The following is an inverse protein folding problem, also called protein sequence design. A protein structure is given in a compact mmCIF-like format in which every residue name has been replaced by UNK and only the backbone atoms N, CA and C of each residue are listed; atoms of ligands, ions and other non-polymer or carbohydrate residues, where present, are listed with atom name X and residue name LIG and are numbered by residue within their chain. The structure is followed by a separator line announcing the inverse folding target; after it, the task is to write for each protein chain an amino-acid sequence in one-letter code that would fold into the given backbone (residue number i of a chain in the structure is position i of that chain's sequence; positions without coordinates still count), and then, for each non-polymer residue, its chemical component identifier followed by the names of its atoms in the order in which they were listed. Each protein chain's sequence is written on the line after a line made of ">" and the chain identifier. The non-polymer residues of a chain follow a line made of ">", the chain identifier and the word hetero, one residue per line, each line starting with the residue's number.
data_IF_167725469424
#
_entry.id   IF_167725469424
#
_cell.length_a   1.000
_cell.length_b   1.000
_cell.length_c   1.000
_cell.angle_alpha   90.00
_cell.angle_beta   90.00
_cell.angle_gamma   90.00
#
_symmetry.space_group_name_H-M   'P 1'
#
loop_
_entity.id
_entity.type
_entity.pdbx_description
1 polymer ?
#
# COMPACT_ATOMS: atom_id res chain seq x y z
N UNK A 1 -7.93 -5.97 11.01
CA UNK A 1 -7.27 -6.79 10.92
C UNK A 1 -6.01 -6.17 9.80
N UNK A 2 -5.58 -5.06 9.41
CA UNK A 2 -4.43 -4.36 9.18
C UNK A 2 -3.53 -3.87 10.68
N UNK A 3 -3.99 -3.79 11.36
CA UNK A 3 -3.05 -3.32 12.52
C UNK A 3 -2.78 -4.26 12.92
N UNK A 4 -2.82 -5.68 13.16
CA UNK A 4 -1.93 -6.80 13.76
C UNK A 4 -0.39 -6.61 12.77
N UNK A 5 -0.38 -6.76 11.41
CA UNK A 5 0.86 -6.33 10.94
C UNK A 5 2.14 -5.41 11.28
N UNK A 6 0.76 -4.05 11.47
CA UNK A 6 1.84 -3.10 12.01
C UNK A 6 2.69 -3.19 13.18
N UNK A 7 1.87 -3.70 13.88
CA UNK A 7 2.52 -4.30 15.97
C UNK A 7 3.69 -5.34 15.73
N UNK A 8 3.19 -6.19 14.82
CA UNK A 8 4.29 -7.10 14.81
C UNK A 8 6.08 -7.03 13.91
N UNK A 9 6.19 -5.13 13.71
CA UNK A 9 7.19 -4.50 13.08
C UNK A 9 7.84 -3.81 14.67
N UNK A 10 6.59 -3.35 15.25
CA UNK A 10 6.83 -2.73 16.67
C UNK A 10 8.29 -3.53 17.61
N UNK A 11 8.00 -4.25 18.09
CA UNK A 11 8.36 -5.28 18.77
C UNK A 11 9.75 -5.56 18.68
N UNK A 12 10.35 -5.75 17.32
CA UNK A 12 11.81 -6.67 17.35
C UNK A 12 12.71 -5.55 16.84
N UNK A 13 12.32 -4.28 16.88
CA UNK A 13 13.67 -3.20 15.67
C UNK A 13 13.53 -1.84 15.50
N UNK A 14 14.11 -1.42 17.02
CA UNK A 14 14.58 0.11 17.37
C UNK A 14 15.54 0.05 16.46
N UNK A 15 15.57 1.14 15.11
CA UNK A 15 15.82 1.52 13.92
C UNK A 15 15.90 0.57 12.57
N UNK A 16 15.49 -0.38 12.28
CA UNK A 16 14.83 -1.76 11.43
C UNK A 16 13.73 -0.59 10.54
N UNK A 17 12.68 -0.41 11.44
CA UNK A 17 11.96 0.82 10.21
C UNK A 17 12.28 1.82 10.10
N UNK A 18 13.02 2.42 10.48
CA UNK A 18 13.70 3.70 10.12
C UNK A 18 14.20 3.73 8.72
N UNK A 19 15.67 2.33 9.04
CA UNK A 19 15.82 1.68 7.46
C UNK A 19 15.69 1.29 6.51
N UNK A 20 14.34 0.68 6.69
CA UNK A 20 12.89 0.24 5.47
C UNK A 20 12.23 1.73 5.23
N UNK A 21 11.59 2.42 5.90
CA UNK A 21 10.85 3.48 5.56
C UNK A 21 10.99 3.98 4.18
N UNK A 22 12.20 5.11 4.06
CA UNK A 22 12.23 5.65 3.13
C UNK A 22 12.16 4.35 1.62
N UNK A 23 12.86 2.88 1.61
CA UNK A 23 12.99 2.34 0.43
C UNK A 23 11.01 1.86 -0.08
N UNK A 24 10.39 1.59 1.35
CA UNK A 24 9.03 1.53 1.41
C UNK A 24 7.96 2.65 0.51
N UNK A 25 8.23 3.82 1.33
CA UNK A 25 7.83 5.41 0.75
C UNK A 25 8.24 5.27 -0.88
N UNK A 26 9.12 4.71 -1.35
CA UNK A 26 9.65 4.92 -3.11
C UNK A 26 9.01 3.77 -3.67
N UNK A 27 9.02 2.48 -2.82
CA UNK A 27 8.24 1.69 -3.95
C UNK A 27 6.73 1.90 -3.79
N UNK A 28 6.37 2.04 -3.12
CA UNK A 28 4.63 2.44 -3.05
C UNK A 28 4.97 3.99 -3.70
N UNK A 29 4.99 4.61 -3.52
CA UNK A 29 5.12 5.86 -5.03
C UNK A 29 5.03 5.52 -6.33
N UNK A 30 6.18 4.77 -6.05
CA UNK A 30 6.19 4.21 -7.51
C UNK A 30 4.81 3.44 -8.26
N UNK A 31 4.26 2.89 -7.43
CA UNK A 31 2.71 1.87 -7.34
C UNK A 31 1.80 2.77 -7.69
N UNK A 32 1.96 3.87 -7.11
CA UNK A 32 0.62 5.05 -7.06
C UNK A 32 0.93 5.92 -8.76
N UNK A 33 2.19 5.93 -8.53
CA UNK A 33 1.99 6.74 -9.89
C UNK A 33 1.90 6.29 -11.43
N UNK A 34 2.07 4.65 -11.03
CA UNK A 34 1.59 3.74 -12.20
C UNK A 34 0.04 3.76 -12.60
N UNK A 35 -0.70 4.17 -11.43
CA UNK A 35 -1.97 4.48 -11.44
C UNK A 35 -2.92 5.55 -11.31
N UNK A 36 -1.94 6.49 -11.11
CA UNK A 36 -2.52 7.59 -10.41
C UNK A 36 -1.97 9.00 -11.07
N UNK A 37 -0.56 9.04 -11.77
CA UNK A 37 0.33 9.81 -12.09
C UNK A 37 1.04 10.30 -10.61
N UNK A 38 1.37 11.70 -10.75
CA UNK A 38 2.41 12.54 -9.95
C UNK A 38 0.88 12.77 -8.70
N UNK A 39 -0.04 12.54 -8.87
CA UNK A 39 -0.94 13.23 -8.43
C UNK A 39 -0.49 12.78 -6.66
N UNK A 40 -0.36 11.76 -6.27
CA UNK A 40 -0.15 11.21 -4.96
C UNK A 40 1.23 10.84 -4.61
N UNK A 41 1.47 11.13 -3.35
CA UNK A 41 2.88 10.59 -2.35
C UNK A 41 2.73 10.73 -1.47
N UNK A 42 3.72 9.65 -0.65
CA UNK A 42 3.60 9.33 0.48
C UNK A 42 4.84 9.11 1.00
N UNK A 43 4.89 9.27 2.69
CA UNK A 43 6.11 9.34 3.24
C UNK A 43 5.76 8.58 4.04
N UNK A 44 6.32 7.94 5.13
CA UNK A 44 6.60 6.99 6.29
C UNK A 44 7.34 7.69 7.44
N UNK A 45 7.14 8.59 8.07
CA UNK A 45 7.50 9.54 9.25
C UNK A 45 7.76 7.93 10.58
N UNK A 46 8.66 8.15 11.11
CA UNK A 46 8.90 7.21 12.17
C UNK A 46 9.29 7.71 13.16
N UNK A 47 9.23 9.07 13.67
CA UNK A 47 9.96 9.94 14.48
C UNK A 47 9.17 10.75 14.48
N UNK A 48 8.75 12.30 16.11
CA UNK A 48 8.50 13.33 15.93
C UNK A 48 9.23 14.11 17.28
N UNK A 49 9.04 15.44 17.24
CA UNK A 49 10.21 15.66 18.59
C UNK A 49 8.91 16.47 19.43
N UNK A 50 8.67 15.55 20.59
CA UNK A 50 7.88 16.02 21.81
C UNK A 50 8.63 16.64 22.73
N UNK A 51 8.09 17.04 23.40
CA UNK A 51 8.43 17.93 24.52
C UNK A 51 8.28 19.54 24.23
N UNK A 52 8.60 20.58 25.27
CA UNK A 52 8.67 22.01 25.07
C UNK A 52 10.14 22.54 25.29
N UNK A 53 10.94 23.53 24.76
CA UNK A 53 11.98 23.92 25.60
C UNK A 53 12.89 23.26 25.62
N UNK A 54 13.84 22.90 26.42
CA UNK A 54 15.32 22.66 26.60
C UNK A 54 14.83 20.79 26.27
N UNK A 55 13.85 20.37 26.95
CA UNK A 55 13.51 19.21 27.39
C UNK A 55 12.74 18.51 25.77
N UNK A 56 12.93 18.99 24.70
CA UNK A 56 13.15 18.36 23.18
C UNK A 56 12.95 17.19 22.66
N UNK A 57 12.76 15.94 23.20
CA UNK A 57 13.35 14.66 22.60
C UNK A 57 12.82 14.12 21.48
N UNK A 58 13.59 12.98 20.46
CA UNK A 58 12.93 12.93 19.60
C UNK A 58 11.97 11.60 20.17
N UNK A 59 10.42 11.00 19.91
CA UNK A 59 9.99 10.50 20.04
C UNK A 59 9.71 9.76 19.33
N UNK A 60 9.53 8.14 18.97
CA UNK A 60 9.13 7.09 18.57
C UNK A 60 7.53 7.70 17.82
N UNK A 61 6.91 7.74 16.77
CA UNK A 61 6.00 7.95 16.02
C UNK A 61 5.74 7.49 15.07
N UNK A 62 5.04 7.06 14.81
CA UNK A 62 4.36 6.66 13.22
C UNK A 62 3.17 6.64 12.82
N UNK A 63 3.60 7.38 11.55
CA UNK A 63 3.09 7.92 11.13
C UNK A 63 2.98 8.29 9.24
N UNK A 64 1.83 7.49 8.68
CA UNK A 64 1.67 7.35 6.93
C UNK A 64 1.53 9.14 6.18
N UNK A 65 1.92 9.87 6.29
CA UNK A 65 1.76 11.41 5.51
C UNK A 65 1.20 10.97 3.93
N UNK A 66 0.34 11.59 3.77
CA UNK A 66 -0.33 11.44 2.42
C UNK A 66 0.22 12.84 1.06
N UNK A 67 0.64 12.96 0.14
CA UNK A 67 0.56 14.54 -0.43
C UNK A 67 -0.21 13.93 -1.44
N UNK A 68 -1.18 15.13 -1.32
CA UNK A 68 -2.59 14.85 -2.73
C UNK A 68 -2.50 16.29 -2.91
N UNK A 69 -2.36 16.37 -4.81
CA UNK A 69 -2.04 17.93 -5.08
C UNK A 69 -1.53 19.21 -4.46
N UNK A 70 -0.77 18.71 -3.82
CA UNK A 70 0.24 19.69 -3.05
C UNK A 70 -0.17 19.65 -1.52
N UNK A 71 -1.25 19.35 -0.90
CA UNK A 71 -1.68 19.40 0.62
C UNK A 71 -1.37 18.08 0.88
N UNK A 72 -0.59 18.22 2.29
CA UNK A 72 -0.17 16.88 3.30
C UNK A 72 -0.90 16.78 4.32
N UNK A 73 -1.50 15.44 4.48
CA UNK A 73 -2.46 15.40 5.47
C UNK A 73 -1.72 13.60 6.05
N UNK A 74 -2.73 13.10 6.95
CA UNK A 74 -2.52 11.46 7.47
C UNK A 74 -3.20 11.25 6.93
N UNK A 75 -2.59 10.14 6.47
CA UNK A 75 -3.56 8.52 6.06
C UNK A 75 -5.09 8.45 6.80
N UNK A 76 -5.18 8.64 7.71
CA UNK A 76 -6.46 8.55 8.80
C UNK A 76 -7.13 9.43 8.35
N UNK A 77 -6.71 10.61 7.71
CA UNK A 77 -7.66 12.09 7.51
C UNK A 77 -8.44 11.60 5.70
N UNK A 78 -7.92 10.79 5.17
CA UNK A 78 -8.07 10.15 3.70
C UNK A 78 -9.76 10.13 3.49
N UNK A 79 -10.58 9.36 2.44
CA UNK A 79 -12.07 9.02 2.78
C UNK A 79 -11.61 7.67 2.19
N UNK A 80 -12.41 6.71 2.98
CA UNK A 80 -12.32 5.41 2.52
C UNK A 80 -11.64 4.75 1.01
N UNK A 81 -11.91 5.41 -0.18
CA UNK A 81 -12.14 4.64 -1.03
C UNK A 81 -10.06 5.11 -1.16
N UNK A 82 -9.73 6.19 -0.89
CA UNK A 82 -8.56 6.59 -0.96
C UNK A 82 -7.36 5.69 -0.24
N UNK A 83 -8.00 5.61 1.19
CA UNK A 83 -7.32 4.95 1.90
C UNK A 83 -7.37 3.34 1.58
N UNK A 84 -8.09 2.62 0.49
CA UNK A 84 -7.95 1.16 0.45
C UNK A 84 -6.97 1.05 -0.26
N UNK A 85 -6.44 2.27 -1.96
CA UNK A 85 -5.76 1.93 -2.29
C UNK A 85 -4.17 2.12 -1.88
N UNK A 86 -4.01 3.26 -1.38
CA UNK A 86 -2.79 4.10 -0.64
C UNK A 86 -2.48 2.83 0.37
N UNK A 87 -3.24 2.11 1.09
CA UNK A 87 -3.02 0.87 1.82
C UNK A 87 -2.30 -0.14 1.13
N UNK A 88 -2.68 -0.49 -0.21
CA UNK A 88 -2.58 -1.21 -1.15
C UNK A 88 -1.25 -1.01 -1.39
N UNK A 89 -0.81 0.08 -1.96
CA UNK A 89 0.62 0.43 -2.32
C UNK A 89 1.75 -0.21 -1.29
N UNK A 90 0.97 0.21 -0.63
CA UNK A 90 2.16 0.53 1.29
C UNK A 90 2.50 -1.34 1.21
N UNK A 91 1.02 -2.20 0.87
CA UNK A 91 1.68 -3.70 1.38
C UNK A 91 2.32 -4.25 0.27
N UNK A 92 2.02 -3.95 -0.69
CA UNK A 92 2.51 -4.24 -2.15
C UNK A 92 4.40 -3.77 -1.91
N UNK A 93 4.59 -2.68 -1.75
CA UNK A 93 5.75 -2.39 -1.15
C UNK A 93 6.56 -3.15 -0.12
N UNK A 94 6.01 -3.57 0.33
CA UNK A 94 6.89 -4.63 1.49
C UNK A 94 6.86 -5.88 1.08
N UNK A 95 6.21 -6.10 0.28
CA UNK A 95 6.02 -7.42 -0.27
C UNK A 95 7.67 -7.30 -1.61
N UNK A 96 7.63 -6.24 -2.26
CA UNK A 96 9.12 -6.27 -3.24
C UNK A 96 10.10 -6.12 -2.21
N UNK A 97 10.17 -5.14 -0.98
CA UNK A 97 11.08 -4.91 -0.25
C UNK A 97 11.68 -6.15 -0.11
N UNK A 98 10.79 -7.31 0.51
CA UNK A 98 10.90 -8.31 1.40
C UNK A 98 11.65 -9.59 0.26
N UNK A 99 11.17 -9.13 -0.93
CA UNK A 99 11.83 -10.16 -1.54
C UNK A 99 13.46 -9.74 -2.02
N UNK A 100 13.68 -8.01 -2.54
CA UNK A 100 14.98 -7.74 -2.60
C UNK A 100 15.65 -8.42 -1.63
N UNK A 101 15.41 -7.94 -0.46
CA UNK A 101 16.62 -8.22 0.79
C UNK A 101 16.64 -9.54 1.55
N UNK A 102 15.36 -10.66 1.01
CA UNK A 102 15.70 -11.28 1.76
C UNK A 102 15.84 -12.98 0.51
N UNK A 103 15.53 -12.49 -0.89
CA UNK A 103 15.52 -13.22 -2.18
C UNK A 103 13.91 -14.38 -1.72
N UNK A 104 13.11 -14.04 -0.89
CA UNK A 104 11.99 -14.71 -0.73
C UNK A 104 10.48 -13.96 -1.33
N UNK A 105 10.15 -14.94 -2.07
CA UNK A 105 9.14 -14.22 -2.82
C UNK A 105 7.40 -14.86 -2.33
N UNK A 106 7.14 -13.86 -2.24
CA UNK A 106 5.65 -14.17 -2.44
C UNK A 106 4.93 -15.02 -3.98
N UNK A 107 4.41 -16.15 -4.37
CA UNK A 107 4.23 -16.47 -5.73
C UNK A 107 2.44 -15.95 -6.17
N UNK A 108 2.18 -15.62 -5.47
CA UNK A 108 0.37 -15.16 -5.55
C UNK A 108 0.00 -14.32 -4.32
N UNK A 109 -0.57 -13.81 -5.03
CA UNK A 109 -1.20 -12.53 -4.27
C UNK A 109 -2.99 -12.57 -4.52
N UNK A 110 -3.55 -12.61 -3.33
CA UNK A 110 -5.10 -12.83 -3.72
C UNK A 110 -5.80 -11.39 -2.85
N UNK A 111 -6.50 -11.26 -3.69
CA UNK A 111 -7.77 -9.63 -3.57
C UNK A 111 -9.33 -10.36 -3.34
N UNK A 112 -10.04 -9.92 -2.56
CA UNK A 112 -11.18 -10.42 -1.96
C UNK A 112 -12.20 -9.03 -1.70
N UNK A 113 -12.86 -8.52 -2.77
CA UNK A 113 -13.56 -7.52 -2.91
C UNK A 113 -12.90 -6.43 -2.36
N UNK A 114 -11.78 -6.16 -2.52
CA UNK A 114 -10.85 -4.82 -2.50
C UNK A 114 -11.55 -3.80 -2.97
N UNK A 115 -12.24 -3.68 -4.32
CA UNK A 115 -12.47 -2.95 -4.85
C UNK A 115 -14.04 -2.37 -4.58
N UNK A 116 -14.61 -3.44 -3.90
CA UNK A 116 -15.92 -2.70 -3.32
C UNK A 116 -16.70 -1.15 -2.91
N UNK A 117 -15.62 -0.58 -2.29
CA UNK A 117 -15.27 1.25 -1.62
C UNK A 117 -15.19 2.19 -3.03
N UNK A 118 -14.58 1.35 -4.01
CA UNK A 118 -13.68 2.30 -5.55
C UNK A 118 -15.24 2.55 -6.43
N UNK A 119 -15.28 3.62 -6.93
CA UNK A 119 -16.14 3.82 -7.97
C UNK A 119 -15.54 3.72 -9.17
N UNK A 120 -15.90 3.76 -10.67
CA UNK A 120 -15.53 2.95 -11.91
C UNK A 120 -13.56 3.31 -11.98
N UNK A 121 -13.95 4.76 -12.08
CA UNK A 121 -11.79 5.24 -12.00
C UNK A 121 -11.35 4.79 -11.62
N UNK A 122 -11.41 4.76 -9.89
CA UNK A 122 -10.39 4.16 -9.17
C UNK A 122 -10.28 2.70 -9.55
N UNK A 123 -11.66 2.39 -9.77
CA UNK A 123 -11.32 0.54 -10.17
C UNK A 123 -10.26 0.40 -10.62
N UNK A 124 -10.66 1.24 -12.45
CA UNK A 124 -9.50 1.26 -13.57
C UNK A 124 -7.91 1.76 -12.81
N UNK A 125 -7.31 2.56 -12.51
CA UNK A 125 -6.33 2.82 -11.64
C UNK A 125 -5.58 1.62 -11.20
N UNK A 126 -6.77 1.40 -9.83
CA UNK A 126 -6.36 0.12 -9.24
C UNK A 126 -6.56 -0.85 -9.84
N UNK A 127 -6.48 -1.47 -10.51
CA UNK A 127 -6.09 -2.62 -11.62
C UNK A 127 -4.77 -2.27 -12.22
N UNK A 128 -4.61 -1.16 -12.89
CA UNK A 128 -2.93 -0.62 -12.91
C UNK A 128 -2.07 -0.60 -12.22
N UNK A 129 -2.63 -0.24 -11.09
CA UNK A 129 -1.76 -0.91 -10.09
C UNK A 129 -1.67 -1.67 -9.36
N UNK A 130 -2.42 -3.01 -9.44
CA UNK A 130 -1.77 -4.37 -9.23
C UNK A 130 -1.19 -4.85 -10.36
N UNK A 131 -1.20 -4.76 -11.30
CA UNK A 131 -0.79 -4.94 -13.01
C UNK A 131 1.40 -4.76 -12.19
N UNK A 132 1.11 -3.26 -11.81
CA UNK A 132 2.37 -2.60 -11.50
C UNK A 132 3.31 -3.53 -10.40
N UNK A 133 1.88 -3.93 -9.28
CA UNK A 133 2.55 -4.71 -8.31
C UNK A 133 3.00 -6.07 -8.65
N UNK A 134 1.78 -6.88 -9.52
CA UNK A 134 2.70 -8.28 -10.01
C UNK A 134 3.88 -7.87 -10.25
N UNK A 135 4.21 -7.34 -11.42
CA UNK A 135 5.64 -7.18 -11.84
C UNK A 135 6.91 -6.49 -10.98
N UNK A 136 6.63 -5.80 -10.04
CA UNK A 136 7.88 -5.59 -9.53
C UNK A 136 7.94 -6.45 -8.17
N UNK A 137 6.64 -7.00 -7.43
CA UNK A 137 7.24 -7.76 -6.83
C UNK A 137 7.34 -9.72 -7.14
N UNK A 138 7.27 -9.96 -8.91
CA UNK A 138 7.44 -10.91 -9.83
C UNK A 138 6.45 -12.14 -9.25
N UNK A 139 5.05 -11.73 -8.86
CA UNK A 139 4.28 -12.67 -8.60
C UNK A 139 3.94 -13.70 -9.84
N UNK A 140 3.62 -14.62 -9.41
CA UNK A 140 2.99 -16.08 -10.90
C UNK A 140 1.65 -15.85 -10.79
N UNK A 141 0.80 -15.07 -9.84
CA UNK A 141 -0.25 -15.54 -10.18
C UNK A 141 -0.82 -13.97 -9.39
N UNK A 142 -2.17 -12.98 -9.68
CA UNK A 142 -2.56 -12.64 -9.16
C UNK A 142 -4.32 -12.76 -9.60
N UNK A 143 -4.81 -13.46 -8.07
CA UNK A 143 -6.22 -13.53 -8.04
C UNK A 143 -7.02 -12.21 -7.28
N UNK A 144 -8.05 -12.20 -8.17
CA UNK A 144 -8.99 -11.16 -7.44
C UNK A 144 -10.40 -11.85 -7.82
N UNK A 145 -11.09 -11.37 -6.47
CA UNK A 145 -12.51 -11.68 -6.53
C UNK A 145 -13.11 -10.60 -6.21
N UNK A 146 -14.07 -10.34 -7.08
CA UNK A 146 -15.37 -9.31 -7.37
C UNK A 146 -16.10 -9.42 -8.12
N UNK A 147 -17.02 -8.81 -7.91
CA UNK A 147 -18.22 -8.32 -8.09
C UNK A 147 -18.59 -7.70 -9.25
N UNK A 148 -17.59 -6.72 -9.65
CA UNK A 148 -17.56 -5.23 -10.29
C UNK A 148 -16.87 -5.86 -11.88
N UNK A 149 -17.96 -5.51 -12.28
CA UNK A 149 -17.86 -5.80 -14.28
C UNK A 149 -16.94 -4.93 -14.82
N UNK A 150 -16.56 -3.76 -13.64
CA UNK A 150 -15.16 -3.16 -14.70
C UNK A 150 -14.03 -3.60 -14.24
N UNK A 151 -13.84 -4.61 -13.36
CA UNK A 151 -12.59 -5.33 -12.68
C UNK A 151 -12.41 -6.72 -13.66
N UNK A 152 -13.92 -7.46 -13.67
CA UNK A 152 -13.83 -8.53 -15.01
C UNK A 152 -13.74 -8.12 -15.98
N UNK A 153 -13.80 -6.80 -16.51
CA UNK A 153 -13.45 -6.56 -18.04
C UNK A 153 -11.69 -6.49 -18.11
N UNK A 154 -11.13 -6.18 -17.40
CA UNK A 154 -9.62 -5.82 -17.38
C UNK A 154 -8.59 -6.83 -17.12
N UNK A 155 -9.34 -8.00 -17.08
CA UNK A 155 -8.49 -9.34 -16.43
C UNK A 155 -8.81 -10.35 -17.44
N UNK A 156 -7.44 -11.07 -17.67
CA UNK A 156 -7.42 -12.07 -19.11
C UNK A 156 -8.47 -12.91 -19.00
N UNK A 157 -7.94 -13.65 -17.38
CA UNK A 157 -8.56 -15.30 -17.15
C UNK A 157 -9.68 -14.88 -15.85
N UNK A 158 -10.72 -15.78 -16.50
CA UNK A 158 -12.40 -15.52 -15.11
C UNK A 158 -12.52 -17.13 -15.27
N UNK A 159 -12.56 -16.92 -14.37
CA UNK A 159 -13.34 -18.05 -13.25
C UNK A 159 -14.75 -17.73 -13.01
N UNK A 160 -15.28 -18.41 -13.70
CA UNK A 160 -17.28 -17.98 -13.25
C UNK A 160 -18.06 -18.81 -11.74
N UNK A 161 -17.97 -18.23 -10.79
CA UNK A 161 -17.93 -19.09 -9.31
C UNK A 161 -19.99 -18.99 -9.86
N UNK A 162 -20.42 -20.02 -10.28
CA UNK A 162 -21.72 -20.33 -10.42
C UNK A 162 -22.30 -20.54 -8.79
N UNK A 163 -23.55 -19.53 -8.28
CA UNK A 163 -24.15 -20.52 -7.07
C UNK A 163 -24.52 -21.76 -6.80
N UNK A 164 -24.00 -22.21 -6.18
CA UNK A 164 -23.93 -23.89 -5.53
C UNK A 164 -25.52 -23.89 -5.01
#
# INVERSE_FOLDING_TARGET
>A
TGFAFLTCFQDETDGALDALAPGISETANRLLESAYGERFSISIETTRIGGSGKSRKQIEDFKIMVTDDGETTTLENKSGGEAVWIKRAIYDAFAVIRRRNTGFAFLTCFQDETDGALDASAKTAYCRMLEASHEAAKLRHTIIITHSNEVKAMVEQKIAMESL
#
